data_IF_108310209680
#
_entry.id   IF_108310209680
#
_cell.length_a   1.000
_cell.length_b   1.000
_cell.length_c   1.000
_cell.angle_alpha   90.00
_cell.angle_beta   90.00
_cell.angle_gamma   90.00
#
_symmetry.space_group_name_H-M   'P 1'
#
loop_
_entity.id
_entity.type
_entity.pdbx_description
1 polymer ?
#
# COMPACT_ATOMS: atom_id res chain seq x y z
N UNK A 1 -3.70 79.71 48.94
CA UNK A 1 -4.47 79.11 49.71
C UNK A 1 -5.60 79.79 50.27
N UNK A 2 -7.06 78.77 49.91
CA UNK A 2 -7.27 77.22 50.28
C UNK A 2 -7.72 76.36 48.80
N UNK A 3 -7.41 75.22 48.96
CA UNK A 3 -7.95 74.14 49.78
C UNK A 3 -8.83 73.65 49.29
N UNK A 4 -8.95 72.33 49.04
CA UNK A 4 -10.42 71.04 48.45
C UNK A 4 -11.33 71.63 48.29
N UNK A 5 -11.89 70.10 47.43
CA UNK A 5 -12.59 69.35 47.70
C UNK A 5 -12.86 68.18 46.61
N UNK A 6 -12.73 66.92 46.38
CA UNK A 6 -12.93 66.00 45.47
C UNK A 6 -14.28 65.57 46.41
N UNK A 7 -15.54 65.44 45.25
CA UNK A 7 -15.35 64.18 44.12
C UNK A 7 -16.45 64.05 43.21
N UNK A 8 -16.41 63.24 42.59
CA UNK A 8 -17.54 62.28 42.14
C UNK A 8 -18.51 63.31 40.57
N UNK A 9 -18.03 62.48 39.70
CA UNK A 9 -19.00 62.06 38.71
C UNK A 9 -18.01 61.49 37.38
N UNK A 10 -18.02 60.70 37.27
CA UNK A 10 -17.75 59.96 36.14
C UNK A 10 -17.06 58.56 35.74
N UNK A 11 -16.53 58.04 36.76
CA UNK A 11 -16.30 56.81 36.90
C UNK A 11 -17.54 55.75 36.92
N UNK A 12 -18.37 55.81 36.94
CA UNK A 12 -19.63 54.94 37.38
C UNK A 12 -20.65 54.96 35.86
N UNK A 13 -19.88 55.15 34.78
CA UNK A 13 -20.09 54.25 33.42
C UNK A 13 -19.57 52.92 32.88
N UNK A 14 -18.84 53.19 34.10
CA UNK A 14 -17.16 52.08 32.57
C UNK A 14 -17.45 50.54 33.78
N UNK A 15 -18.06 50.59 34.84
CA UNK A 15 -18.12 49.79 35.62
C UNK A 15 -19.06 48.66 35.77
N UNK A 16 -19.97 49.03 35.01
CA UNK A 16 -21.20 48.16 34.62
C UNK A 16 -21.59 48.01 33.44
N UNK A 17 -20.50 48.08 32.53
CA UNK A 17 -20.27 46.76 31.44
C UNK A 17 -19.16 46.11 31.59
N UNK A 18 -18.24 46.10 32.68
CA UNK A 18 -17.40 45.02 32.46
C UNK A 18 -18.08 43.75 33.28
N UNK A 19 -19.47 43.89 33.85
CA UNK A 19 -20.00 42.70 35.10
C UNK A 19 -20.56 41.68 33.96
N UNK A 20 -20.74 42.38 32.68
CA UNK A 20 -22.02 41.28 32.02
C UNK A 20 -20.89 40.26 30.88
N UNK A 21 -19.66 40.24 31.36
CA UNK A 21 -18.69 39.61 30.16
C UNK A 21 -18.07 38.46 30.99
N UNK A 22 -18.01 37.66 32.34
CA UNK A 22 -17.37 37.28 33.17
C UNK A 22 -18.38 35.83 33.49
N UNK A 23 -19.56 36.20 32.92
CA UNK A 23 -20.70 34.64 34.08
C UNK A 23 -20.71 33.76 32.36
N UNK A 24 -20.12 33.65 31.45
CA UNK A 24 -20.54 32.45 30.96
C UNK A 24 -19.04 31.69 30.50
N UNK A 25 -17.80 32.20 31.14
CA UNK A 25 -16.90 31.39 30.71
C UNK A 25 -16.29 29.79 31.27
N UNK A 26 -17.57 29.40 32.13
CA UNK A 26 -17.13 28.04 33.25
C UNK A 26 -17.53 26.78 33.05
N UNK A 27 -18.16 26.29 31.76
CA UNK A 27 -18.43 25.12 31.39
C UNK A 27 -17.27 24.39 30.96
N UNK A 28 -16.48 24.02 32.00
CA UNK A 28 -15.37 22.66 31.55
C UNK A 28 -16.52 21.64 30.62
N UNK A 29 -15.88 21.91 29.59
CA UNK A 29 -16.49 20.79 28.27
C UNK A 29 -15.68 19.21 29.17
N UNK A 30 -15.97 18.26 29.37
CA UNK A 30 -16.11 17.34 29.87
C UNK A 30 -15.88 16.48 28.82
N UNK A 31 -14.81 16.19 28.50
CA UNK A 31 -15.03 14.86 26.92
C UNK A 31 -15.82 13.96 27.50
N UNK A 32 -16.75 13.89 26.68
CA UNK A 32 -17.72 12.87 26.92
C UNK A 32 -16.66 11.73 26.93
N UNK A 33 -16.46 10.83 27.98
CA UNK A 33 -15.59 9.82 27.70
C UNK A 33 -16.81 8.84 26.86
N UNK A 34 -16.36 8.50 25.77
CA UNK A 34 -17.08 7.39 24.87
C UNK A 34 -17.38 6.01 25.41
N UNK A 35 -18.64 5.91 25.67
CA UNK A 35 -18.88 4.95 26.36
C UNK A 35 -19.07 3.36 25.70
N UNK A 36 -18.94 3.63 24.43
CA UNK A 36 -18.78 2.59 23.81
C UNK A 36 -17.61 2.03 23.46
N UNK A 37 -16.13 3.19 24.10
CA UNK A 37 -14.96 2.97 23.78
C UNK A 37 -14.49 2.34 24.98
N UNK A 38 -15.05 2.16 26.42
CA UNK A 38 -14.86 1.91 27.36
C UNK A 38 -15.58 -0.03 27.59
N UNK A 39 -16.53 -0.03 26.92
CA UNK A 39 -16.87 -1.04 26.71
C UNK A 39 -16.14 -2.19 26.21
N UNK A 40 -15.79 -1.50 24.68
CA UNK A 40 -14.95 -2.49 23.81
C UNK A 40 -13.71 -3.00 24.71
N UNK A 41 -13.21 -1.76 25.60
CA UNK A 41 -12.01 -2.24 26.56
C UNK A 41 -12.02 -3.49 27.38
N UNK A 42 -13.34 -3.39 27.94
CA UNK A 42 -13.77 -4.85 29.04
C UNK A 42 -13.53 -5.63 28.64
N UNK A 43 -14.46 -5.88 27.18
CA UNK A 43 -14.56 -6.87 26.73
C UNK A 43 -13.30 -7.68 25.80
N UNK A 44 -12.41 -6.59 25.26
CA UNK A 44 -11.50 -7.14 24.84
C UNK A 44 -10.17 -7.78 26.63
N UNK A 45 -10.19 -7.06 27.64
CA UNK A 45 -9.68 -7.82 28.58
C UNK A 45 -10.06 -9.28 29.13
N UNK A 46 -11.71 -9.53 28.78
CA UNK A 46 -12.08 -10.36 29.28
C UNK A 46 -11.83 -11.80 27.95
N UNK A 47 -11.56 -11.37 26.67
CA UNK A 47 -11.51 -11.96 25.06
C UNK A 47 -9.68 -12.46 26.16
N UNK A 48 -9.10 -11.87 26.50
CA UNK A 48 -7.34 -12.16 26.33
C UNK A 48 -7.18 -12.66 27.38
N UNK A 49 -8.35 -12.69 28.92
CA UNK A 49 -8.32 -13.83 30.14
C UNK A 49 -8.67 -14.88 29.80
N UNK A 50 -10.01 -15.28 28.87
CA UNK A 50 -10.38 -16.63 28.37
C UNK A 50 -9.26 -17.35 27.28
N UNK A 51 -8.59 -16.54 26.63
CA UNK A 51 -7.64 -16.68 26.11
C UNK A 51 -6.14 -17.61 26.53
N UNK A 52 -6.07 -16.80 28.10
CA UNK A 52 -4.65 -16.98 28.68
C UNK A 52 -5.58 -18.16 29.49
N UNK A 53 -6.70 -18.66 29.71
CA UNK A 53 -7.07 -19.98 30.16
C UNK A 53 -6.80 -21.24 29.34
N UNK A 54 -5.98 -22.20 29.95
CA UNK A 54 -5.35 -23.06 29.34
C UNK A 54 -6.36 -24.35 28.90
N UNK A 55 -7.45 -24.34 27.93
CA UNK A 55 -8.60 -24.72 27.78
C UNK A 55 -8.69 -24.69 26.54
N UNK A 56 -8.30 -25.64 25.36
CA UNK A 56 -8.81 -25.74 24.07
C UNK A 56 -10.17 -25.53 23.74
N UNK A 57 -10.67 -24.10 23.45
CA UNK A 57 -11.94 -23.36 23.82
C UNK A 57 -11.86 -23.36 22.19
N UNK A 58 -12.82 -23.57 21.11
CA UNK A 58 -13.39 -23.35 20.06
C UNK A 58 -13.32 -21.71 19.93
N UNK A 59 -13.07 -20.75 18.87
CA UNK A 59 -12.75 -19.04 18.75
C UNK A 59 -14.21 -18.92 18.81
N UNK A 60 -15.63 -19.88 18.67
CA UNK A 60 -16.81 -19.34 18.61
C UNK A 60 -17.18 -19.33 20.56
N UNK A 61 -16.33 -20.12 21.20
CA UNK A 61 -17.10 -20.35 22.38
C UNK A 61 -16.36 -19.14 23.04
N UNK A 62 -14.69 -18.81 22.80
CA UNK A 62 -14.15 -17.57 23.41
C UNK A 62 -15.32 -16.42 22.85
N UNK A 63 -15.42 -16.22 21.87
CA UNK A 63 -16.72 -15.20 21.55
C UNK A 63 -17.76 -14.93 22.65
N UNK A 64 -18.11 -16.09 22.54
CA UNK A 64 -19.63 -16.19 23.39
C UNK A 64 -19.43 -15.85 25.10
N UNK A 65 -18.47 -16.39 25.38
CA UNK A 65 -17.88 -16.56 26.78
C UNK A 65 -17.54 -14.36 27.01
N UNK A 66 -16.79 -14.46 26.34
CA UNK A 66 -16.53 -12.31 26.05
C UNK A 66 -17.60 -11.84 26.04
N UNK A 67 -19.05 -12.40 26.12
CA UNK A 67 -19.75 -11.40 25.80
C UNK A 67 -19.94 -10.58 24.39
N UNK A 68 -19.32 -10.80 23.29
CA UNK A 68 -18.85 -10.16 21.85
C UNK A 68 -19.80 -10.60 20.86
N UNK A 69 -20.76 -11.66 21.00
CA UNK A 69 -21.74 -12.40 20.21
C UNK A 69 -22.84 -10.92 19.51
N UNK A 70 -23.48 -10.01 20.61
CA UNK A 70 -23.43 -8.97 19.87
C UNK A 70 -23.09 -7.60 18.99
N UNK A 71 -21.79 -7.93 19.02
CA UNK A 71 -20.84 -7.46 18.21
C UNK A 71 -19.90 -7.93 17.00
N UNK A 72 -19.80 -9.05 17.47
CA UNK A 72 -19.66 -10.26 16.38
C UNK A 72 -20.32 -11.11 15.72
N UNK A 73 -20.88 -10.52 14.66
CA UNK A 73 -22.08 -11.11 13.89
C UNK A 73 -21.39 -12.84 13.61
N UNK A 74 -21.65 -13.89 14.13
CA UNK A 74 -21.02 -15.05 13.55
C UNK A 74 -21.95 -16.08 12.57
N UNK A 75 -22.08 -14.97 11.68
CA UNK A 75 -22.97 -15.57 10.78
C UNK A 75 -21.36 -14.97 9.56
N UNK A 76 -20.79 -15.66 8.99
CA UNK A 76 -20.23 -16.29 7.58
C UNK A 76 -21.23 -16.51 6.96
N UNK A 77 -22.28 -15.43 6.33
CA UNK A 77 -22.73 -15.39 5.97
C UNK A 77 -22.33 -16.16 4.50
N UNK A 78 -22.08 -17.37 3.99
CA UNK A 78 -21.43 -18.17 3.06
C UNK A 78 -21.03 -16.93 2.71
N UNK A 79 -19.48 -16.64 2.70
CA UNK A 79 -18.33 -15.85 2.08
C UNK A 79 -18.39 -17.11 1.09
N UNK A 80 -19.04 -17.30 -0.14
CA UNK A 80 -19.13 -17.77 -1.50
C UNK A 80 -18.10 -16.15 -1.42
N UNK A 81 -16.75 -16.39 -1.45
CA UNK A 81 -15.95 -15.97 -2.38
C UNK A 81 -16.68 -16.06 -3.29
N UNK A 82 -17.19 -14.65 -3.88
CA UNK A 82 -17.22 -14.90 -5.73
C UNK A 82 -16.16 -14.12 -6.03
N UNK A 83 -15.36 -15.64 -6.11
CA UNK A 83 -14.58 -15.93 -6.89
C UNK A 83 -14.47 -14.80 -7.86
N UNK A 84 -14.06 -13.58 -8.48
CA UNK A 84 -14.08 -12.27 -9.54
C UNK A 84 -14.20 -13.73 -10.95
N UNK A 85 -15.65 -13.75 -11.44
CA UNK A 85 -15.52 -14.40 -12.69
C UNK A 85 -14.36 -14.20 -13.59
N UNK A 86 -13.70 -15.43 -13.99
CA UNK A 86 -12.25 -15.84 -14.79
C UNK A 86 -13.06 -14.67 -15.64
N UNK A 87 -12.74 -12.85 -15.79
CA UNK A 87 -13.08 -12.22 -16.58
C UNK A 87 -12.11 -11.90 -18.44
N UNK A 88 -12.93 -13.00 -18.93
CA UNK A 88 -12.20 -12.94 -20.35
C UNK A 88 -13.44 -13.22 -20.89
N UNK A 89 -13.99 -12.09 -22.09
CA UNK A 89 -13.19 -11.21 -22.75
C UNK A 89 -13.82 -10.19 -23.35
N UNK A 90 -12.72 -9.34 -22.75
CA UNK A 90 -12.33 -7.77 -23.69
C UNK A 90 -11.27 -7.60 -22.77
N UNK A 91 -9.67 -7.63 -22.03
CA UNK A 91 -9.42 -6.65 -21.33
C UNK A 91 -9.26 -4.81 -22.10
N UNK A 92 -9.54 -4.67 -21.33
CA UNK A 92 -8.91 -3.00 -21.68
C UNK A 92 -7.85 -2.99 -22.43
N UNK A 93 -7.73 -2.57 -23.18
CA UNK A 93 -6.57 -2.36 -23.80
C UNK A 93 -4.98 -1.67 -22.92
N UNK A 94 -4.69 -2.72 -22.86
CA UNK A 94 -3.14 -2.43 -21.41
C UNK A 94 -2.27 -0.89 -22.03
N UNK A 95 -2.31 0.03 -21.79
CA UNK A 95 -1.37 1.10 -21.93
C UNK A 95 0.06 1.14 -21.27
N UNK A 96 0.89 0.85 -22.39
CA UNK A 96 1.92 0.78 -21.28
C UNK A 96 3.32 1.51 -22.15
N UNK A 97 3.84 2.44 -21.32
CA UNK A 97 5.11 3.79 -21.90
C UNK A 97 6.12 3.60 -21.36
N UNK A 98 7.41 4.00 -21.97
CA UNK A 98 8.93 3.80 -21.13
C UNK A 98 8.17 5.76 -20.28
N UNK A 99 9.12 5.15 -19.44
CA UNK A 99 9.50 6.14 -18.21
C UNK A 99 10.46 6.26 -17.45
N UNK A 100 11.02 7.40 -17.09
CA UNK A 100 11.81 7.55 -16.15
C UNK A 100 11.91 6.97 -15.07
N UNK A 101 12.80 5.49 -14.33
CA UNK A 101 12.32 4.97 -13.61
C UNK A 101 12.97 6.04 -12.07
N UNK A 102 13.34 6.76 -12.13
CA UNK A 102 13.51 7.92 -11.28
C UNK A 102 12.69 8.45 -10.22
N UNK A 103 11.21 8.58 -11.27
CA UNK A 103 9.98 9.03 -11.13
C UNK A 103 9.68 7.66 -9.87
N UNK A 104 9.70 6.43 -10.12
CA UNK A 104 8.75 5.35 -9.54
C UNK A 104 9.78 5.01 -8.55
N UNK A 105 11.17 5.14 -8.34
CA UNK A 105 12.04 4.57 -7.12
C UNK A 105 11.44 6.37 -6.00
N UNK A 106 11.20 7.32 -6.87
CA UNK A 106 10.79 8.55 -5.46
C UNK A 106 9.59 7.98 -4.82
N UNK A 107 8.70 7.37 -5.49
CA UNK A 107 7.55 6.74 -4.73
C UNK A 107 7.57 5.89 -3.86
N UNK A 108 8.93 4.73 -4.23
CA UNK A 108 8.87 3.92 -3.46
C UNK A 108 9.68 4.54 -2.09
N UNK A 109 10.59 5.18 -2.14
CA UNK A 109 11.73 5.81 -1.93
C UNK A 109 10.52 6.69 0.04
N UNK A 110 9.12 7.21 -0.59
CA UNK A 110 8.41 7.89 0.28
C UNK A 110 7.61 7.31 0.86
N UNK A 111 7.54 5.96 0.59
CA UNK A 111 6.93 4.96 0.71
C UNK A 111 7.61 3.60 2.24
N UNK A 112 8.36 3.49 1.94
CA UNK A 112 9.40 2.61 2.44
C UNK A 112 10.72 3.02 2.70
N UNK A 113 11.28 4.73 2.70
CA UNK A 113 12.55 5.29 2.89
C UNK A 113 13.63 5.18 1.62
N UNK A 114 14.67 5.57 1.82
CA UNK A 114 15.60 5.58 0.61
C UNK A 114 16.84 5.05 0.90
N UNK A 115 17.75 4.14 1.87
CA UNK A 115 18.60 3.42 2.19
C UNK A 115 19.01 2.66 0.72
N UNK A 116 18.11 1.80 0.15
CA UNK A 116 19.01 1.22 -0.76
C UNK A 116 18.45 1.44 -2.36
N UNK A 117 17.63 2.66 -2.43
CA UNK A 117 17.50 3.19 -3.90
C UNK A 117 18.69 3.67 -4.61
N UNK A 118 19.83 4.30 -3.77
CA UNK A 118 21.35 4.16 -4.39
C UNK A 118 21.82 3.02 -4.98
N UNK A 119 21.53 1.81 -4.18
CA UNK A 119 22.14 0.48 -4.93
C UNK A 119 21.15 -0.07 -6.22
N UNK A 120 20.02 0.70 -6.38
CA UNK A 120 19.17 0.16 -6.99
C UNK A 120 19.69 0.66 -8.69
N UNK A 121 19.81 2.19 -8.28
CA UNK A 121 20.05 3.12 -9.25
C UNK A 121 21.46 2.79 -10.06
N UNK A 122 22.87 2.43 -9.06
CA UNK A 122 23.63 2.29 -9.40
C UNK A 122 23.62 0.73 -10.51
N UNK A 123 22.86 -0.15 -10.11
CA UNK A 123 22.87 -1.23 -10.79
C UNK A 123 22.20 -1.11 -12.16
N UNK A 124 21.82 0.16 -12.43
CA UNK A 124 20.81 0.60 -13.55
C UNK A 124 21.69 0.66 -15.01
N UNK A 125 21.89 -0.13 -15.91
CA UNK A 125 23.02 -0.01 -17.12
C UNK A 125 22.46 1.12 -18.21
N UNK A 126 21.37 1.08 -17.92
CA UNK A 126 20.86 2.55 -19.26
C UNK A 126 21.24 3.56 -18.64
N UNK A 127 21.60 4.91 -19.37
CA UNK A 127 22.10 6.01 -18.88
C UNK A 127 20.35 6.87 -18.73
N UNK A 128 19.84 6.27 -19.28
CA UNK A 128 18.64 7.36 -19.21
C UNK A 128 17.75 6.96 -18.17
N UNK A 129 18.25 6.09 -17.47
CA UNK A 129 17.12 5.12 -16.54
C UNK A 129 15.49 4.73 -16.61
N UNK A 130 15.58 4.04 -17.90
CA UNK A 130 14.31 4.18 -18.49
C UNK A 130 13.41 2.65 -18.24
N UNK A 131 12.40 2.44 -17.83
CA UNK A 131 11.63 1.60 -17.31
C UNK A 131 10.08 1.23 -18.16
N UNK A 132 9.72 0.14 -18.38
CA UNK A 132 8.71 0.11 -19.11
C UNK A 132 7.49 0.00 -17.67
N UNK A 133 6.42 0.58 -18.26
CA UNK A 133 5.67 1.35 -17.19
C UNK A 133 3.85 0.83 -17.63
N UNK A 134 3.00 -0.32 -16.86
CA UNK A 134 1.62 -0.62 -17.29
C UNK A 134 1.10 0.45 -16.63
N UNK A 135 0.03 1.14 -17.46
CA UNK A 135 -0.07 2.56 -17.03
C UNK A 135 -1.64 1.90 -16.30
N UNK A 136 -2.24 1.25 -17.57
CA UNK A 136 -3.94 0.79 -17.19
C UNK A 136 -4.41 -0.41 -18.31
N UNK A 137 -5.16 -1.18 -17.60
CA UNK A 137 -5.31 -2.23 -18.28
C UNK A 137 -4.91 -3.46 -18.07
N UNK A 138 -5.66 -4.83 -18.84
CA UNK A 138 -4.55 -5.56 -18.39
C UNK A 138 -3.76 -6.53 -19.03
N UNK A 139 -2.68 -6.96 -18.82
CA UNK A 139 -1.06 -6.94 -19.55
C UNK A 139 -1.29 -8.35 -19.15
N UNK A 140 -1.03 -9.23 -20.52
CA UNK A 140 -0.24 -10.05 -20.15
C UNK A 140 0.75 -10.76 -20.41
N UNK A 141 1.72 -11.75 -20.49
CA UNK A 141 3.32 -11.49 -21.21
C UNK A 141 3.49 -11.42 -22.47
N UNK A 142 2.77 -11.60 -23.03
CA UNK A 142 2.84 -11.68 -24.54
C UNK A 142 2.60 -9.80 -24.61
N UNK A 143 1.80 -8.91 -24.23
CA UNK A 143 1.42 -7.75 -24.38
C UNK A 143 2.79 -7.12 -23.87
N UNK A 144 3.44 -7.34 -22.66
CA UNK A 144 4.63 -6.85 -22.31
C UNK A 144 5.67 -7.14 -23.33
N UNK A 145 5.69 -8.13 -23.92
CA UNK A 145 6.83 -8.19 -25.13
C UNK A 145 6.43 -7.46 -26.48
N UNK A 146 5.34 -7.36 -26.79
CA UNK A 146 4.65 -6.32 -27.38
C UNK A 146 5.02 -4.53 -27.15
N UNK A 147 5.14 -4.31 -25.89
CA UNK A 147 5.05 -2.94 -25.29
C UNK A 147 6.44 -2.72 -25.12
N UNK A 148 7.61 -3.76 -24.92
CA UNK A 148 9.06 -3.44 -24.96
C UNK A 148 9.52 -3.13 -26.06
N UNK A 149 8.87 -4.23 -27.38
CA UNK A 149 9.27 -3.80 -28.49
C UNK A 149 8.70 -2.60 -29.23
N UNK A 150 7.63 -1.85 -29.08
CA UNK A 150 6.73 -0.85 -29.42
C UNK A 150 7.01 0.63 -28.91
N UNK A 151 7.88 0.16 -27.44
CA UNK A 151 8.57 1.83 -26.44
C UNK A 151 10.15 1.43 -27.14
N UNK A 152 10.51 0.60 -27.84
CA UNK A 152 12.50 0.86 -28.32
C UNK A 152 12.98 0.59 -27.07
N UNK A 153 12.65 -0.16 -26.39
CA UNK A 153 13.14 -0.80 -24.98
C UNK A 153 14.40 -2.22 -24.71
N UNK A 154 13.35 -3.19 -25.61
CA UNK A 154 14.11 -4.07 -25.64
C UNK A 154 13.63 -4.76 -27.13
N UNK A 155 14.95 -5.86 -27.90
CA UNK A 155 14.59 -6.00 -29.45
C UNK A 155 13.56 -7.51 -28.58
N UNK A 156 12.94 -7.85 -29.65
CA UNK A 156 12.33 -8.94 -29.91
C UNK A 156 12.70 -10.13 -29.72
N UNK A 157 11.90 -11.13 -28.50
CA UNK A 157 12.62 -12.28 -27.90
C UNK A 157 11.39 -13.02 -28.23
N UNK A 158 11.90 -14.31 -29.15
CA UNK A 158 10.75 -15.09 -29.23
C UNK A 158 11.18 -16.54 -28.63
N UNK A 159 11.34 -16.47 -27.45
CA UNK A 159 12.18 -17.63 -26.69
C UNK A 159 10.98 -17.62 -25.36
N UNK A 160 9.95 -18.96 -25.20
CA UNK A 160 9.42 -18.61 -24.20
C UNK A 160 9.30 -18.25 -23.21
N UNK A 161 10.76 -18.10 -22.66
CA UNK A 161 11.02 -17.23 -21.98
C UNK A 161 11.13 -15.59 -22.13
N UNK A 162 10.43 -14.97 -21.01
CA UNK A 162 10.36 -13.32 -21.03
C UNK A 162 11.72 -12.83 -20.35
N UNK A 163 13.20 -12.33 -21.38
CA UNK A 163 14.21 -11.86 -20.41
C UNK A 163 13.67 -10.25 -20.45
N UNK A 164 13.78 -10.02 -19.04
CA UNK A 164 13.66 -8.35 -18.80
C UNK A 164 15.59 -8.12 -18.68
N UNK A 165 15.56 -6.89 -19.21
CA UNK A 165 16.74 -6.25 -19.20
C UNK A 165 16.89 -4.59 -18.30
N UNK A 166 15.67 -4.50 -17.76
CA UNK A 166 15.25 -3.27 -17.57
C UNK A 166 14.13 -3.99 -16.17
N UNK A 167 13.97 -2.34 -15.55
CA UNK A 167 12.84 -2.10 -14.36
C UNK A 167 11.46 -2.40 -15.18
N UNK A 168 10.49 -3.03 -14.93
CA UNK A 168 9.03 -2.98 -15.62
C UNK A 168 8.15 -2.33 -14.19
N UNK A 169 7.51 -1.92 -14.08
CA UNK A 169 6.49 -0.97 -12.86
C UNK A 169 4.99 -1.48 -13.39
N UNK A 170 3.97 -1.58 -12.74
CA UNK A 170 2.81 -2.00 -12.65
C UNK A 170 2.00 -0.72 -11.96
N UNK A 171 1.39 0.31 -12.66
CA UNK A 171 0.51 1.55 -11.87
C UNK A 171 -0.73 0.56 -11.04
N UNK A 172 -1.20 1.34 -10.47
CA UNK A 172 -2.24 1.30 -9.78
C UNK A 172 -4.01 1.01 -10.16
N UNK A 173 -4.09 1.44 -12.11
CA UNK A 173 -4.91 1.28 -12.74
C UNK A 173 -4.68 -0.18 -13.80
N UNK A 174 -3.10 -0.81 -13.95
CA UNK A 174 -2.63 -1.89 -14.46
C UNK A 174 -2.75 -3.22 -13.79
N UNK A 175 -2.88 -4.61 -14.54
CA UNK A 175 -2.82 -5.63 -13.83
C UNK A 175 -1.98 -6.74 -14.80
N UNK A 176 -0.84 -7.13 -14.31
CA UNK A 176 -0.23 -8.10 -14.94
C UNK A 176 -0.83 -9.43 -14.62
N UNK A 177 -0.90 -10.69 -15.78
CA UNK A 177 -1.39 -11.82 -15.62
C UNK A 177 -0.48 -12.46 -16.25
N UNK A 178 0.10 -13.49 -15.44
CA UNK A 178 0.90 -14.89 -15.74
C UNK A 178 0.31 -16.17 -15.40
N UNK A 179 0.17 -17.08 -16.61
CA UNK A 179 -0.29 -17.98 -16.81
C UNK A 179 0.70 -19.07 -16.61
N UNK A 180 0.03 -20.34 -16.65
CA UNK A 180 0.52 -21.52 -16.39
C UNK A 180 1.49 -21.52 -17.94
N UNK A 181 3.19 -22.06 -17.04
CA UNK A 181 4.24 -22.26 -17.74
C UNK A 181 4.50 -20.75 -18.27
N UNK A 182 4.54 -20.04 -17.78
CA UNK A 182 5.08 -18.93 -18.44
C UNK A 182 6.18 -18.25 -17.36
N UNK A 183 7.14 -17.73 -18.10
CA UNK A 183 8.39 -17.42 -17.21
C UNK A 183 9.14 -16.16 -17.33
N UNK A 184 9.11 -15.31 -16.48
CA UNK A 184 9.62 -13.77 -16.70
C UNK A 184 11.40 -14.38 -15.81
N UNK A 185 12.35 -13.68 -16.39
CA UNK A 185 13.52 -13.94 -16.39
C UNK A 185 14.16 -12.58 -16.08
N UNK A 186 14.72 -12.06 -14.93
CA UNK A 186 14.87 -10.55 -14.70
C UNK A 186 16.37 -10.88 -14.46
N UNK A 187 17.06 -10.28 -15.27
CA UNK A 187 18.21 -10.05 -15.62
C UNK A 187 19.16 -9.13 -14.73
N UNK A 188 20.14 -9.50 -14.00
CA UNK A 188 20.72 -9.06 -12.75
C UNK A 188 21.76 -8.13 -13.46
N UNK A 189 22.39 -8.72 -14.33
CA UNK A 189 23.35 -7.75 -14.81
C UNK A 189 23.38 -6.79 -15.41
N UNK A 190 21.71 -6.16 -15.84
CA UNK A 190 21.26 -4.42 -16.34
C UNK A 190 20.26 -4.10 -15.43
N UNK A 191 20.30 -4.91 -13.82
CA UNK A 191 19.17 -4.30 -13.00
C UNK A 191 18.21 -4.00 -13.14
N UNK A 192 17.67 -5.40 -13.81
CA UNK A 192 15.86 -5.73 -13.93
C UNK A 192 15.32 -5.92 -12.72
N UNK A 193 14.21 -5.23 -12.56
CA UNK A 193 13.42 -5.65 -11.14
C UNK A 193 11.61 -5.28 -11.58
N UNK A 194 10.88 -6.02 -11.01
CA UNK A 194 9.28 -5.89 -11.18
C UNK A 194 8.72 -4.77 -9.72
N UNK A 195 8.80 -3.44 -10.57
CA UNK A 195 7.83 -3.10 -8.71
C UNK A 195 5.88 -3.08 -9.26
N UNK A 196 5.67 -3.25 -8.30
CA UNK A 196 3.65 -3.23 -8.62
C UNK A 196 3.13 -2.58 -7.54
N UNK A 197 2.39 -1.45 -8.02
CA UNK A 197 1.53 -0.52 -7.20
C UNK A 197 0.27 -1.01 -7.96
N UNK A 198 -0.09 -2.11 -8.92
CA UNK A 198 -1.69 -2.21 -9.46
C UNK A 198 -1.70 -3.46 -8.88
N UNK A 199 -2.16 -4.72 -10.00
CA UNK A 199 -2.29 -6.05 -9.31
C UNK A 199 -1.37 -6.64 -10.38
N UNK A 200 -0.99 -7.75 -9.33
CA UNK A 200 0.09 -9.38 -9.86
C UNK A 200 -0.71 -10.04 -10.16
N UNK A 201 -1.57 -11.10 -10.96
CA UNK A 201 -1.81 -12.21 -11.06
C UNK A 201 -1.23 -13.49 -11.68
N UNK A 202 -0.82 -14.24 -10.96
CA UNK A 202 0.21 -15.41 -11.32
C UNK A 202 -0.45 -16.67 -11.12
N UNK A 203 -0.53 -17.44 -11.76
CA UNK A 203 -0.96 -19.27 -11.99
C UNK A 203 -0.08 -19.99 -12.37
N UNK A 204 0.41 -20.78 -11.98
CA UNK A 204 1.35 -21.86 -12.75
C UNK A 204 2.83 -20.85 -13.43
N UNK A 205 3.14 -19.71 -13.01
CA UNK A 205 4.15 -19.25 -13.59
C UNK A 205 5.18 -18.95 -13.09
N UNK A 206 6.55 -18.37 -13.46
CA UNK A 206 7.97 -18.22 -12.67
C UNK A 206 8.05 -16.75 -12.37
N UNK A 207 8.70 -16.18 -12.12
CA UNK A 207 9.59 -15.04 -11.97
C UNK A 207 10.91 -15.53 -11.68
N UNK A 208 11.92 -15.16 -12.07
CA UNK A 208 13.50 -15.37 -11.78
C UNK A 208 14.43 -14.38 -12.12
N UNK A 209 14.94 -14.24 -11.33
CA UNK A 209 16.53 -13.69 -10.99
C UNK A 209 17.31 -14.60 -12.42
N UNK A 210 18.17 -13.83 -13.25
CA UNK A 210 19.04 -14.15 -13.95
C UNK A 210 20.41 -13.67 -14.27
N UNK A 211 21.48 -14.26 -14.70
CA UNK A 211 22.96 -13.61 -15.37
C UNK A 211 23.85 -13.69 -14.22
N UNK A 212 24.58 -12.76 -14.52
CA UNK A 212 25.99 -12.63 -13.80
C UNK A 212 25.76 -11.62 -12.81
N UNK A 213 26.48 -11.40 -12.25
CA UNK A 213 26.80 -9.96 -10.90
C UNK A 213 26.37 -9.03 -11.88
N UNK A 214 25.49 -7.53 -11.69
CA UNK A 214 25.69 -6.54 -12.04
C UNK A 214 27.24 -6.05 -11.89
N UNK A 215 27.95 -5.22 -12.67
CA UNK A 215 29.36 -4.67 -12.88
C UNK A 215 29.77 -3.70 -12.18
N UNK A 216 28.86 -2.81 -12.25
CA UNK A 216 28.63 -1.94 -11.12
C UNK A 216 27.75 -1.56 -9.76
N UNK A 217 26.95 -2.55 -9.76
CA UNK A 217 26.65 -3.27 -8.12
C UNK A 217 26.38 -4.79 -7.96
N UNK A 218 27.64 -5.11 -7.69
CA UNK A 218 27.88 -6.60 -7.60
C UNK A 218 26.94 -7.54 -6.01
N UNK A 219 26.44 -6.59 -5.36
CA UNK A 219 25.44 -7.20 -4.77
C UNK A 219 24.00 -6.91 -4.84
N UNK A 220 23.70 -6.16 -5.47
CA UNK A 220 22.34 -5.98 -6.40
C UNK A 220 21.96 -7.52 -6.52
N UNK A 221 20.91 -7.65 -6.31
CA UNK A 221 19.81 -9.37 -7.01
C UNK A 221 18.33 -8.31 -7.53
N UNK A 222 18.19 -8.96 -8.66
CA UNK A 222 17.05 -8.83 -9.10
C UNK A 222 15.57 -9.47 -7.75
N UNK A 223 14.42 -8.59 -7.72
CA UNK A 223 13.42 -8.88 -7.14
C UNK A 223 12.05 -8.15 -7.67
N UNK A 224 11.04 -8.48 -6.69
CA UNK A 224 9.73 -7.98 -6.87
C UNK A 224 9.22 -7.38 -5.74
N UNK A 225 8.37 -6.21 -5.68
CA UNK A 225 8.14 -5.47 -4.84
C UNK A 225 6.94 -4.98 -5.05
N UNK A 226 5.92 -5.07 -3.72
CA UNK A 226 4.82 -4.62 -4.34
C UNK A 226 4.50 -2.99 -2.97
N UNK A 227 4.15 -2.39 -3.58
CA UNK A 227 3.93 -1.25 -3.07
C UNK A 227 2.29 -0.43 -2.98
N UNK A 228 2.47 0.43 -2.06
CA UNK A 228 1.08 1.56 -2.44
C UNK A 228 -0.52 1.21 -2.58
N UNK A 229 -0.45 -0.29 -2.01
CA UNK A 229 -1.38 -0.63 -1.92
C UNK A 229 -1.99 -1.94 -3.20
N UNK A 230 -1.13 -2.07 -3.92
CA UNK A 230 -0.71 -2.66 -4.85
C UNK A 230 -0.95 -4.31 -4.41
N UNK A 231 -1.86 -5.00 -4.95
CA UNK A 231 -2.09 -6.62 -4.61
C UNK A 231 -1.26 -7.28 -5.46
N UNK A 232 -1.18 -8.71 -5.24
CA UNK A 232 -0.33 -9.55 -5.26
C UNK A 232 -1.25 -11.20 -5.18
N UNK A 233 -1.73 -11.65 -6.56
CA UNK A 233 -2.41 -13.06 -6.14
C UNK A 233 -1.71 -14.33 -6.86
N UNK A 234 -0.53 -15.26 -5.62
CA UNK A 234 0.02 -16.63 -6.19
C UNK A 234 -0.56 -17.66 -6.43
N UNK A 235 -0.80 -18.19 -7.47
CA UNK A 235 -1.12 -19.79 -7.08
C UNK A 235 -0.18 -20.70 -8.36
N UNK A 236 -0.02 -21.80 -7.39
CA UNK A 236 1.33 -23.04 -8.11
C UNK A 236 2.05 -21.81 -8.92
N UNK A 237 2.90 -20.85 -8.36
CA UNK A 237 3.95 -20.07 -8.69
C UNK A 237 4.83 -19.46 -8.27
N UNK A 238 5.75 -19.30 -8.22
CA UNK A 238 7.07 -19.27 -7.83
C UNK A 238 8.40 -17.91 -8.18
N UNK A 239 8.83 -17.66 -7.10
CA UNK A 239 9.74 -16.49 -7.60
C UNK A 239 11.34 -17.11 -6.62
N UNK A 240 12.29 -17.12 -7.98
CA UNK A 240 13.55 -17.78 -7.82
C UNK A 240 14.34 -17.28 -7.95
#
# INVERSE_FOLDING_TARGET
MPDRIRPALNHMRWLLLAVACVIFGGQGAFARQDEQSDTVRALLRTLQTALNADGALSAQALIQQAGLAAYVTPDKADLSFVQPAVAHPNPDPVTGRRLDLRLALTLIAQSYGADDIFGIMAAQTDPDMKALVLQTGHATLADLRRLLVENHLQAASDHGVLQLDMPVVIWSGATLQLAAGERIALNRESGAFLANFGHLDMVGAVIAGIGAANPASPSYQPFVITADGGTVAVRNSSFA
#
